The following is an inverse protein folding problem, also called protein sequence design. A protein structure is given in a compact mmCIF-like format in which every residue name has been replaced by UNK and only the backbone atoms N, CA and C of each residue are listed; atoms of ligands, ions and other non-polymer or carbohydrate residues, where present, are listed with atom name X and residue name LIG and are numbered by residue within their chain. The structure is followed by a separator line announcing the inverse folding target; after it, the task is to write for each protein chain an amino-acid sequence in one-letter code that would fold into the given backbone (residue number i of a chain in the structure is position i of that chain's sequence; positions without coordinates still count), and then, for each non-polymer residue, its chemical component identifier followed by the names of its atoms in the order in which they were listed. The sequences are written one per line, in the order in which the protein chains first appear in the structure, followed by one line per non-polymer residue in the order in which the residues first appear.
data_IF_196078748777
#
_entry.id   IF_196078748777
#
_cell.length_a   1.000
_cell.length_b   1.000
_cell.length_c   1.000
_cell.angle_alpha   90.00
_cell.angle_beta   90.00
_cell.angle_gamma   90.00
#
_symmetry.space_group_name_H-M   'P 1'
#
loop_
_entity.id
_entity.type
_entity.pdbx_description
1 polymer ?
#
# COMPACT_ATOMS: atom_id res chain seq x y z
N UNK A 1 -41.25 -20.02 36.21
CA UNK A 1 -40.02 -19.95 34.78
C UNK A 1 -38.55 -20.61 35.10
N UNK A 2 -38.24 -21.69 34.65
CA UNK A 2 -37.22 -22.03 34.53
C UNK A 2 -35.81 -20.87 34.15
N UNK A 3 -35.15 -21.04 34.39
CA UNK A 3 -34.29 -20.22 33.73
C UNK A 3 -33.17 -21.40 33.23
N UNK A 4 -32.89 -20.66 31.47
CA UNK A 4 -32.07 -21.96 30.57
C UNK A 4 -30.74 -21.65 31.49
N UNK A 5 -30.14 -22.70 31.77
CA UNK A 5 -28.64 -22.80 32.12
C UNK A 5 -27.59 -22.29 30.99
N UNK A 6 -26.78 -21.39 31.45
CA UNK A 6 -26.13 -20.42 29.95
C UNK A 6 -25.52 -21.94 29.72
N UNK A 7 -25.31 -22.03 28.34
CA UNK A 7 -24.25 -23.45 27.60
C UNK A 7 -22.48 -22.59 27.92
N UNK A 8 -22.13 -23.22 28.60
CA UNK A 8 -20.98 -23.26 28.93
C UNK A 8 -19.89 -22.68 27.67
N UNK A 9 -19.86 -21.40 27.07
CA UNK A 9 -19.13 -21.18 25.50
C UNK A 9 -17.46 -21.73 25.49
N UNK A 10 -17.11 -22.13 24.57
CA UNK A 10 -15.94 -22.38 24.21
C UNK A 10 -15.04 -21.11 23.94
N UNK A 11 -15.62 -19.91 23.85
CA UNK A 11 -15.04 -18.59 23.50
C UNK A 11 -15.40 -18.08 24.53
N UNK A 12 -14.57 -17.54 25.33
CA UNK A 12 -15.15 -16.64 26.51
C UNK A 12 -15.20 -15.45 26.53
N UNK A 13 -13.78 -14.99 25.97
CA UNK A 13 -13.33 -13.37 25.46
C UNK A 13 -13.99 -12.80 24.39
N UNK A 14 -14.77 -11.55 24.90
CA UNK A 14 -15.47 -11.19 23.64
C UNK A 14 -14.72 -9.21 23.84
N UNK A 15 -14.90 -9.26 22.54
CA UNK A 15 -14.12 -7.30 21.88
C UNK A 15 -15.10 -6.89 21.31
N UNK A 16 -15.59 -5.41 21.29
CA UNK A 16 -16.59 -4.79 20.49
C UNK A 16 -15.50 -3.80 19.51
N UNK A 17 -16.53 -3.66 18.08
CA UNK A 17 -15.75 -2.82 17.24
C UNK A 17 -16.66 -2.21 16.63
N UNK A 18 -16.63 -0.84 16.64
CA UNK A 18 -17.74 0.01 15.84
C UNK A 18 -16.79 -0.04 14.22
N UNK A 19 -18.09 0.57 13.59
CA UNK A 19 -18.02 0.75 12.38
C UNK A 19 -18.56 1.75 11.68
N UNK A 20 -18.35 2.58 10.72
CA UNK A 20 -19.15 3.56 10.02
C UNK A 20 -19.44 2.70 8.96
N UNK A 21 -21.04 3.26 8.48
CA UNK A 21 -21.76 2.08 7.28
C UNK A 21 -20.98 2.20 6.25
N UNK A 22 -19.45 3.07 5.77
CA UNK A 22 -18.78 2.60 4.24
C UNK A 22 -18.18 1.44 4.69
N UNK A 23 -17.22 1.57 6.32
CA UNK A 23 -16.66 0.48 6.24
C UNK A 23 -17.46 -1.00 6.35
N UNK A 24 -18.67 -0.87 6.82
CA UNK A 24 -19.24 -2.39 7.46
C UNK A 24 -19.74 -2.54 5.65
N UNK A 25 -19.85 -1.58 4.86
CA UNK A 25 -19.96 -2.54 3.28
C UNK A 25 -18.85 -2.82 2.84
N UNK A 26 -17.66 -2.65 3.70
CA UNK A 26 -16.44 -2.95 2.41
C UNK A 26 -16.28 -4.40 3.13
N UNK A 27 -16.41 -4.72 4.59
CA UNK A 27 -16.35 -5.58 5.25
C UNK A 27 -17.05 -6.79 5.02
N UNK A 28 -18.50 -6.63 4.85
CA UNK A 28 -19.78 -7.72 4.11
C UNK A 28 -19.54 -7.62 2.95
N UNK A 29 -19.01 -7.21 1.76
CA UNK A 29 -17.79 -7.38 0.44
C UNK A 29 -17.18 -8.35 0.76
N UNK A 30 -15.96 -8.20 1.58
CA UNK A 30 -14.83 -9.17 1.71
C UNK A 30 -15.62 -10.35 2.22
N UNK A 31 -16.30 -10.30 3.20
CA UNK A 31 -16.99 -11.38 3.94
C UNK A 31 -17.66 -12.29 2.91
N UNK A 32 -18.44 -11.79 2.42
CA UNK A 32 -19.05 -12.94 1.40
C UNK A 32 -18.51 -13.55 -0.03
N UNK A 33 -17.09 -12.61 -0.47
CA UNK A 33 -16.02 -12.96 -1.02
C UNK A 33 -15.44 -14.44 -0.58
N UNK A 34 -15.33 -14.16 0.34
CA UNK A 34 -14.36 -15.48 1.17
C UNK A 34 -15.36 -16.25 1.28
N UNK A 35 -16.85 -16.47 0.80
CA UNK A 35 -17.83 -17.50 1.13
C UNK A 35 -18.59 -17.22 2.24
N UNK A 36 -18.18 -16.66 3.70
CA UNK A 36 -18.54 -16.37 5.01
C UNK A 36 -19.70 -15.28 5.11
N UNK A 37 -20.79 -16.17 5.88
CA UNK A 37 -21.91 -15.49 6.38
C UNK A 37 -21.84 -14.90 7.66
N UNK A 38 -21.09 -15.21 8.65
CA UNK A 38 -20.90 -14.89 10.27
C UNK A 38 -19.57 -13.68 9.98
N UNK A 39 -19.79 -12.37 10.61
CA UNK A 39 -19.10 -11.93 10.67
C UNK A 39 -18.08 -12.30 11.87
N UNK A 40 -18.56 -13.19 13.08
CA UNK A 40 -17.18 -13.47 14.35
C UNK A 40 -16.20 -15.03 13.66
N UNK A 41 -17.34 -15.26 12.75
CA UNK A 41 -16.07 -16.31 12.17
C UNK A 41 -14.68 -15.63 10.95
N UNK A 42 -15.61 -14.87 10.15
CA UNK A 42 -14.42 -13.82 9.63
C UNK A 42 -13.44 -13.49 10.06
N UNK A 43 -13.69 -12.50 11.13
CA UNK A 43 -13.00 -11.66 12.01
C UNK A 43 -12.08 -12.57 12.75
N UNK A 44 -12.64 -13.61 13.20
CA UNK A 44 -11.49 -14.81 13.52
C UNK A 44 -10.66 -15.14 12.99
N UNK A 45 -11.01 -15.73 11.54
CA UNK A 45 -10.16 -16.12 10.97
C UNK A 45 -9.20 -15.22 10.16
N UNK A 46 -9.64 -13.83 10.12
CA UNK A 46 -8.91 -12.66 10.02
C UNK A 46 -7.90 -12.22 10.91
N UNK A 47 -8.01 -12.42 12.29
CA UNK A 47 -7.50 -12.19 13.29
C UNK A 47 -6.51 -13.06 13.73
N UNK A 48 -6.35 -14.06 13.57
CA UNK A 48 -5.96 -15.28 13.49
C UNK A 48 -4.98 -15.68 12.55
N UNK A 49 -4.96 -15.96 11.37
CA UNK A 49 -4.47 -16.14 10.13
C UNK A 49 -4.00 -14.75 8.95
N UNK A 50 -4.78 -13.77 9.21
CA UNK A 50 -4.73 -12.78 8.64
C UNK A 50 -3.38 -12.33 8.76
N UNK A 51 -2.48 -12.33 7.44
CA UNK A 51 -1.29 -11.75 7.81
C UNK A 51 -1.38 -10.02 7.73
N UNK A 52 -0.62 -9.21 8.81
CA UNK A 52 -0.46 -7.89 9.02
C UNK A 52 0.43 -7.82 8.31
N UNK A 53 0.07 -7.11 6.95
CA UNK A 53 1.23 -6.00 6.31
C UNK A 53 1.18 -4.94 6.80
N UNK A 54 2.07 -4.60 7.68
CA UNK A 54 2.61 -3.23 8.29
C UNK A 54 2.85 -2.82 6.98
N UNK A 55 2.25 -2.22 6.02
CA UNK A 55 2.53 -0.86 5.03
C UNK A 55 2.99 0.03 6.32
N UNK A 56 4.69 -0.02 6.39
CA UNK A 56 5.52 0.60 6.42
C UNK A 56 5.07 1.98 5.20
N UNK A 57 5.27 2.86 5.51
CA UNK A 57 4.72 3.99 4.08
C UNK A 57 5.73 3.90 4.08
N UNK A 58 6.20 3.46 2.60
CA UNK A 58 7.22 3.58 1.64
C UNK A 58 8.66 4.05 1.90
N UNK A 59 9.17 3.98 3.12
CA UNK A 59 10.42 4.85 4.02
C UNK A 59 11.61 4.87 3.05
N UNK A 60 11.26 3.83 1.97
CA UNK A 60 12.47 3.60 0.74
C UNK A 60 12.08 4.82 -0.32
N UNK A 61 11.67 5.84 0.00
CA UNK A 61 10.96 5.96 -2.11
C UNK A 61 11.76 7.56 -1.41
N UNK A 62 11.93 8.11 -0.29
CA UNK A 62 12.39 9.41 -0.21
C UNK A 62 13.58 9.76 -0.44
N UNK A 63 14.56 9.64 -1.30
CA UNK A 63 15.55 9.50 -2.18
C UNK A 63 15.34 9.46 -3.20
N UNK A 64 14.90 9.18 -4.21
CA UNK A 64 14.27 9.01 -5.47
C UNK A 64 12.86 10.04 -5.68
N UNK A 65 12.32 10.64 -4.97
CA UNK A 65 11.24 11.27 -4.77
C UNK A 65 12.16 12.33 -4.61
N UNK A 66 13.15 13.10 -3.34
CA UNK A 66 14.01 14.15 -3.43
C UNK A 66 14.72 14.27 -4.70
N UNK A 67 15.57 13.27 -5.41
CA UNK A 67 16.41 12.99 -6.68
C UNK A 67 14.56 14.08 -7.94
N UNK A 68 13.57 13.24 -7.55
CA UNK A 68 12.70 13.93 -9.10
C UNK A 68 12.20 15.21 -8.82
N UNK A 69 12.49 16.01 -7.22
CA UNK A 69 11.72 16.74 -7.18
C UNK A 69 12.95 17.87 -7.14
N UNK A 70 14.12 17.87 -7.06
CA UNK A 70 15.33 18.42 -7.49
C UNK A 70 15.08 18.49 -9.25
N UNK A 71 15.02 17.67 -10.11
CA UNK A 71 14.94 17.85 -11.66
C UNK A 71 13.78 18.77 -12.17
N UNK A 72 12.54 18.02 -11.39
CA UNK A 72 11.33 19.25 -12.01
C UNK A 72 11.56 20.58 -11.52
N UNK A 73 12.65 21.19 -10.26
CA UNK A 73 12.62 22.33 -10.11
C UNK A 73 13.34 22.82 -10.90
N UNK A 74 14.29 22.26 -11.77
CA UNK A 74 15.50 22.81 -12.71
C UNK A 74 15.09 22.71 -14.02
N UNK A 75 13.85 21.88 -14.56
CA UNK A 75 12.92 21.94 -15.26
C UNK A 75 12.17 23.06 -15.16
N UNK A 76 11.73 23.26 -14.05
CA UNK A 76 10.37 24.42 -13.48
C UNK A 76 11.16 25.53 -14.25
N UNK A 77 11.98 26.03 -13.67
CA UNK A 77 13.05 27.22 -13.97
C UNK A 77 13.56 27.31 -15.54
N UNK A 78 13.77 26.18 -16.25
CA UNK A 78 14.14 26.35 -17.55
C UNK A 78 12.63 26.87 -18.44
N UNK A 79 11.77 26.40 -17.78
CA UNK A 79 10.31 26.75 -18.68
C UNK A 79 9.99 28.17 -18.30
N UNK A 80 10.10 28.19 -16.93
CA UNK A 80 9.87 29.77 -16.39
C UNK A 80 10.82 31.13 -17.19
N UNK A 81 11.87 30.73 -17.73
CA UNK A 81 12.87 31.30 -18.30
C UNK A 81 12.74 31.38 -19.36
N UNK A 82 12.42 30.15 -20.40
CA UNK A 82 11.84 30.35 -21.39
C UNK A 82 10.58 30.79 -21.87
N UNK A 83 9.50 31.04 -20.92
CA UNK A 83 8.43 31.73 -20.72
C UNK A 83 8.84 33.41 -20.72
N UNK A 84 9.50 33.69 -20.12
CA UNK A 84 9.94 34.91 -19.58
C UNK A 84 10.29 35.73 -21.15
N UNK A 85 11.51 34.95 -21.58
CA UNK A 85 12.17 35.10 -22.72
C UNK A 85 11.48 35.13 -23.84
N UNK A 86 10.48 34.37 -23.80
CA UNK A 86 9.29 34.55 -25.37
C UNK A 86 9.62 33.09 -25.72
N UNK A 87 10.81 32.90 -25.83
CA UNK A 87 11.65 31.86 -26.73
C UNK A 87 11.90 30.73 -26.02
N UNK A 88 12.12 29.10 -26.66
CA UNK A 88 13.73 28.63 -26.23
C UNK A 88 14.15 28.38 -26.91
N UNK A 89 15.69 28.51 -25.76
CA UNK A 89 16.94 28.67 -26.70
C UNK A 89 17.58 26.61 -26.71
N UNK A 90 18.17 26.35 -28.01
CA UNK A 90 18.58 25.25 -28.18
C UNK A 90 19.61 24.69 -26.78
N UNK A 91 20.01 25.68 -26.46
CA UNK A 91 20.58 24.95 -24.92
C UNK A 91 19.90 24.67 -23.72
N UNK A 92 18.53 25.39 -23.95
CA UNK A 92 17.86 24.93 -22.78
C UNK A 92 17.16 23.56 -23.27
N UNK A 93 16.76 23.51 -24.02
CA UNK A 93 16.09 22.16 -25.10
C UNK A 93 16.76 20.87 -24.83
N UNK A 94 18.33 21.18 -24.93
CA UNK A 94 19.31 19.88 -24.64
C UNK A 94 19.18 19.72 -23.01
N UNK A 95 19.15 20.75 -22.37
CA UNK A 95 19.32 20.85 -20.98
C UNK A 95 18.04 19.86 -20.56
N UNK A 96 17.11 20.25 -20.94
CA UNK A 96 15.35 19.54 -20.84
C UNK A 96 15.86 17.75 -21.24
N UNK A 97 16.20 18.43 -22.06
CA UNK A 97 16.94 16.52 -22.53
C UNK A 97 17.33 15.52 -22.01
N UNK A 98 18.69 16.36 -21.24
CA UNK A 98 19.37 15.96 -20.30
C UNK A 98 18.81 15.08 -18.74
N UNK A 99 17.88 16.52 -18.37
CA UNK A 99 17.14 15.77 -16.71
C UNK A 99 16.15 15.21 -17.33
N UNK A 100 15.48 14.92 -18.16
CA UNK A 100 14.65 13.79 -18.81
C UNK A 100 15.08 12.59 -18.82
N UNK A 101 16.62 12.26 -19.15
CA UNK A 101 17.22 11.30 -19.47
C UNK A 101 17.22 10.93 -18.21
N UNK A 102 17.97 11.66 -16.90
CA UNK A 102 18.23 11.50 -15.77
C UNK A 102 16.95 11.01 -14.92
N UNK A 103 16.05 11.22 -14.68
CA UNK A 103 14.28 10.83 -14.64
C UNK A 103 14.59 9.55 -14.64
N UNK A 104 14.74 9.18 -16.18
CA UNK A 104 14.68 7.80 -16.91
C UNK A 104 15.50 6.97 -16.19
N UNK A 105 16.88 6.85 -15.86
CA UNK A 105 17.79 6.42 -15.33
C UNK A 105 17.31 6.01 -13.87
N UNK A 106 16.94 7.21 -12.65
CA UNK A 106 16.68 6.63 -11.91
C UNK A 106 14.81 6.22 -11.55
N UNK A 107 14.32 6.52 -12.42
CA UNK A 107 12.80 5.68 -12.76
C UNK A 107 13.49 3.88 -12.45
N UNK A 108 14.70 4.02 -13.57
CA UNK A 108 14.68 2.20 -14.13
C UNK A 108 15.69 1.35 -12.95
N UNK A 109 16.69 2.58 -12.68
CA UNK A 109 17.51 2.09 -11.15
C UNK A 109 16.45 1.54 -9.74
N UNK A 110 15.99 2.07 -9.62
CA UNK A 110 14.60 1.89 -8.83
C UNK A 110 13.98 0.60 -9.12
N UNK A 111 13.15 0.88 -10.21
CA UNK A 111 12.14 -0.79 -10.52
C UNK A 111 13.12 -2.15 -10.57
N UNK A 112 14.11 -1.92 -10.54
CA UNK A 112 15.08 -3.46 -10.45
C UNK A 112 15.45 -3.71 -9.59
N UNK A 113 15.56 -2.94 -8.36
CA UNK A 113 15.45 -3.24 -7.22
C UNK A 113 14.22 -4.05 -5.93
N UNK A 114 13.30 -3.92 -6.92
CA UNK A 114 12.09 -4.50 -6.14
C UNK A 114 12.00 -5.71 -6.82
N UNK A 115 12.41 -6.81 -7.38
CA UNK A 115 11.80 -7.81 -8.07
C UNK A 115 12.40 -9.23 -7.66
N UNK A 116 12.89 -9.01 -6.42
CA UNK A 116 12.97 -10.40 -5.76
C UNK A 116 12.68 -10.82 -4.50
N UNK A 117 11.78 -11.48 -3.59
CA UNK A 117 11.78 -12.15 -2.49
C UNK A 117 10.17 -12.53 -1.84
N UNK A 118 9.48 -12.69 -2.61
CA UNK A 118 8.08 -13.71 -2.12
C UNK A 118 8.84 -15.32 -1.71
N UNK A 119 9.14 -16.00 -0.87
CA UNK A 119 9.23 -17.19 -0.36
C UNK A 119 8.08 -17.70 -0.11
N UNK A 120 7.35 -18.13 -0.99
CA UNK A 120 6.08 -19.24 -0.06
C UNK A 120 6.84 -20.35 0.41
N UNK A 121 6.10 -20.06 1.66
CA UNK A 121 6.57 -21.38 2.82
C UNK A 121 5.15 -21.69 3.28
N UNK A 122 4.24 -22.15 2.56
CA UNK A 122 3.54 -23.05 2.76
C UNK A 122 4.09 -24.33 3.00
N UNK A 123 3.50 -25.06 4.41
CA UNK A 123 2.91 -26.64 4.67
C UNK A 123 4.43 -27.12 5.43
N UNK A 124 4.38 -27.19 6.70
CA UNK A 124 4.27 -28.42 7.32
C UNK A 124 3.96 -28.24 8.78
N UNK A 125 2.66 -28.52 9.29
CA UNK A 125 2.92 -28.64 11.03
C UNK A 125 1.01 -29.01 10.90
N UNK A 126 1.57 -30.62 10.24
CA UNK A 126 -0.33 -31.69 11.58
C UNK A 126 0.08 -31.74 12.66
N UNK A 127 -0.91 -31.80 13.44
CA UNK A 127 -0.85 -31.67 14.67
C UNK A 127 -1.25 -32.88 15.24
N UNK A 128 -0.54 -33.65 16.18
CA UNK A 128 -1.17 -34.46 17.36
C UNK A 128 -1.63 -33.51 18.63
#
# INVERSE_FOLDING_TARGET
METRKPARRKRTIQKHLWFSAVEWEQVARRMRAYGLTSFSRYARELLLNGQITIMEPTTNMSDLRSSIDRIGNNVNQIAKQANTDHMATYQQVVAVRRLLTEVRELVRDDSGSHDGHYQDQRHSTDPE
#
